data_IF_934694164359
#
_entry.id   IF_934694164359
#
_cell.length_a   1.000
_cell.length_b   1.000
_cell.length_c   1.000
_cell.angle_alpha   90.00
_cell.angle_beta   90.00
_cell.angle_gamma   90.00
#
_symmetry.space_group_name_H-M   'P 1'
#
loop_
_entity.id
_entity.type
_entity.pdbx_description
1 polymer ?
#
# COMPACT_ATOMS: atom_id res chain seq x y z
N UNK A 1 -18.54 5.95 -37.18
CA UNK A 1 -17.37 6.61 -36.97
C UNK A 1 -17.42 7.75 -35.69
N UNK A 2 -18.70 8.37 -35.38
CA UNK A 2 -18.76 9.22 -34.27
C UNK A 2 -19.29 8.89 -32.80
N UNK A 3 -19.14 7.39 -32.85
CA UNK A 3 -18.91 6.58 -31.53
C UNK A 3 -17.55 6.35 -31.18
N UNK A 4 -16.87 6.34 -32.19
CA UNK A 4 -15.23 6.12 -31.90
C UNK A 4 -14.69 6.97 -31.29
N UNK A 5 -14.77 8.15 -32.10
CA UNK A 5 -14.68 9.63 -32.10
C UNK A 5 -14.52 10.21 -30.22
N UNK A 6 -16.15 10.33 -30.01
CA UNK A 6 -16.72 10.55 -28.42
C UNK A 6 -15.71 9.91 -27.48
N UNK A 7 -15.49 8.37 -27.22
CA UNK A 7 -14.75 8.02 -26.20
C UNK A 7 -13.04 8.04 -26.31
N UNK A 8 -12.49 8.56 -27.47
CA UNK A 8 -11.21 9.15 -27.79
C UNK A 8 -10.99 10.50 -26.78
N UNK A 9 -12.21 11.45 -27.15
CA UNK A 9 -12.22 12.60 -26.65
C UNK A 9 -12.40 12.80 -25.39
N UNK A 10 -13.15 11.73 -24.81
CA UNK A 10 -13.46 11.88 -23.11
C UNK A 10 -12.52 11.25 -22.06
N UNK A 11 -11.76 10.25 -22.90
CA UNK A 11 -10.43 9.38 -22.81
C UNK A 11 -9.43 10.62 -22.53
N UNK A 12 -9.13 11.74 -23.41
CA UNK A 12 -8.42 12.61 -24.01
C UNK A 12 -8.54 13.83 -22.84
N UNK A 13 -9.54 14.42 -22.54
CA UNK A 13 -10.52 15.30 -21.78
C UNK A 13 -10.16 14.97 -20.13
N UNK A 14 -9.94 13.91 -20.15
CA UNK A 14 -10.24 13.40 -18.66
C UNK A 14 -8.93 13.31 -17.87
N UNK A 15 -8.04 12.87 -19.07
CA UNK A 15 -6.57 12.98 -18.67
C UNK A 15 -6.22 13.82 -18.97
N UNK A 16 -6.55 15.03 -19.61
CA UNK A 16 -5.84 16.61 -19.90
C UNK A 16 -5.89 16.99 -18.45
N UNK A 17 -8.01 17.16 -18.32
CA UNK A 17 -7.89 18.09 -16.63
C UNK A 17 -7.61 17.27 -15.85
N UNK A 18 -7.79 16.14 -15.58
CA UNK A 18 -6.95 15.72 -14.04
C UNK A 18 -5.40 15.70 -14.40
N UNK A 19 -4.64 16.06 -15.09
CA UNK A 19 -2.87 16.27 -14.88
C UNK A 19 -2.78 17.95 -15.17
N UNK A 20 -4.30 18.79 -15.60
CA UNK A 20 -4.11 20.33 -15.45
C UNK A 20 -3.84 20.60 -14.23
N UNK A 21 -5.39 19.62 -13.82
CA UNK A 21 -6.03 20.44 -12.02
C UNK A 21 -5.02 19.30 -11.39
N UNK A 22 -4.21 18.65 -11.50
CA UNK A 22 -2.98 17.98 -11.08
C UNK A 22 -1.31 18.98 -11.10
N UNK A 23 -1.35 19.70 -12.16
CA UNK A 23 -0.38 20.82 -12.01
C UNK A 23 -0.60 22.13 -11.65
N UNK A 24 -1.88 22.60 -11.68
CA UNK A 24 -3.02 23.48 -11.06
C UNK A 24 -2.81 23.61 -9.91
N UNK A 25 -2.75 22.51 -9.08
CA UNK A 25 -2.55 21.81 -7.60
C UNK A 25 -1.29 21.49 -7.15
N UNK A 26 -0.01 21.89 -8.01
CA UNK A 26 1.16 21.62 -7.75
C UNK A 26 1.84 23.04 -7.87
N UNK A 27 1.18 23.88 -8.37
CA UNK A 27 1.23 25.45 -8.37
C UNK A 27 0.66 25.94 -7.45
N UNK A 28 -0.35 25.67 -7.60
CA UNK A 28 -1.04 26.69 -6.30
C UNK A 28 -0.73 26.32 -4.84
N UNK A 29 -0.13 25.15 -4.55
CA UNK A 29 0.14 25.06 -3.41
C UNK A 29 1.45 25.71 -3.24
N UNK A 30 2.47 26.03 -4.22
CA UNK A 30 3.63 25.87 -4.27
C UNK A 30 3.84 27.56 -4.08
N UNK A 31 2.99 28.34 -4.87
CA UNK A 31 2.87 29.84 -4.73
C UNK A 31 2.47 30.23 -3.41
N UNK A 32 1.39 29.58 -2.38
CA UNK A 32 1.03 29.86 -1.35
C UNK A 32 2.19 29.58 -0.42
N UNK A 33 3.87 28.44 -0.94
CA UNK A 33 4.73 28.27 -0.25
C UNK A 33 5.71 29.23 -0.64
N UNK A 34 5.67 29.97 -1.43
CA UNK A 34 6.51 30.74 -1.89
C UNK A 34 6.36 32.31 -1.17
N UNK A 35 4.61 32.55 -1.09
CA UNK A 35 4.57 33.88 -0.48
C UNK A 35 4.38 33.35 0.95
N UNK A 36 4.60 32.43 1.51
CA UNK A 36 5.08 32.16 2.92
C UNK A 36 6.46 32.10 3.57
N UNK A 37 7.34 31.96 3.26
CA UNK A 37 8.81 32.20 3.18
C UNK A 37 9.26 33.84 3.68
N UNK A 38 8.55 34.14 3.12
CA UNK A 38 8.10 36.05 3.76
C UNK A 38 7.51 36.63 4.94
N UNK A 39 7.10 35.01 5.41
CA UNK A 39 6.21 35.72 7.20
C UNK A 39 6.75 34.33 7.59
N UNK A 40 7.21 34.93 8.98
CA UNK A 40 7.35 33.70 10.08
C UNK A 40 6.11 32.98 10.37
N UNK A 41 6.36 31.17 10.34
CA UNK A 41 5.28 31.29 11.04
C UNK A 41 5.14 29.82 11.19
N UNK A 42 5.59 29.09 12.58
CA UNK A 42 5.94 27.56 12.87
C UNK A 42 4.90 27.00 12.55
N UNK A 43 3.41 27.15 12.08
CA UNK A 43 2.56 26.50 12.17
C UNK A 43 1.96 25.51 10.77
N UNK A 44 2.84 25.69 9.69
CA UNK A 44 2.23 25.69 8.49
C UNK A 44 2.12 24.20 7.76
N UNK A 45 2.72 23.10 8.29
CA UNK A 45 2.39 21.72 7.73
C UNK A 45 0.86 20.98 7.33
N UNK A 46 0.15 21.46 8.48
CA UNK A 46 -0.96 20.85 9.13
C UNK A 46 -2.15 21.71 7.62
N UNK A 47 -1.81 22.86 7.32
CA UNK A 47 -2.66 23.88 6.76
C UNK A 47 -2.99 23.15 5.27
N UNK A 48 -1.95 22.92 4.48
CA UNK A 48 -1.40 22.83 3.27
C UNK A 48 -2.11 21.49 2.85
N UNK A 49 -1.52 20.35 3.56
CA UNK A 49 -2.15 18.82 3.39
C UNK A 49 -3.86 19.04 3.65
N UNK A 50 -4.57 19.99 4.21
CA UNK A 50 -5.64 20.25 4.56
C UNK A 50 -6.45 20.78 3.70
N UNK A 51 -5.98 21.70 2.65
CA UNK A 51 -6.34 21.99 1.67
C UNK A 51 -6.46 21.24 0.48
N UNK A 52 -5.53 20.87 -0.01
CA UNK A 52 -5.46 19.78 -1.64
C UNK A 52 -6.91 18.43 -0.74
N UNK A 53 -6.42 18.23 0.06
CA UNK A 53 -7.61 17.13 0.27
C UNK A 53 -9.03 17.87 0.25
N UNK A 54 -9.31 19.13 0.69
CA UNK A 54 -10.61 20.02 1.12
C UNK A 54 -10.91 19.94 -0.88
N UNK A 55 -9.93 20.19 -1.52
CA UNK A 55 -10.26 20.57 -3.13
C UNK A 55 -10.53 19.11 -3.74
N UNK A 56 -9.37 18.28 -3.33
CA UNK A 56 -10.01 16.62 -4.22
C UNK A 56 -11.32 16.46 -3.47
N UNK A 57 -11.85 16.82 -2.16
CA UNK A 57 -13.16 15.75 -2.19
C UNK A 57 -14.48 16.80 -2.17
N UNK A 58 -14.34 18.31 -2.56
CA UNK A 58 -15.22 19.41 -2.64
C UNK A 58 -15.34 19.63 -4.12
N UNK A 59 -14.38 19.69 -4.79
CA UNK A 59 -14.49 19.94 -6.07
C UNK A 59 -14.13 18.39 -7.25
N UNK A 60 -12.98 17.77 -6.76
CA UNK A 60 -12.65 16.79 -7.78
C UNK A 60 -13.47 15.67 -8.08
N UNK A 61 -13.78 15.25 -6.41
CA UNK A 61 -14.08 13.58 -6.38
C UNK A 61 -15.75 13.77 -6.87
N UNK A 62 -16.82 14.92 -6.32
CA UNK A 62 -18.04 14.43 -6.91
C UNK A 62 -17.87 14.94 -8.67
N UNK A 63 -17.11 14.90 -9.02
CA UNK A 63 -17.00 15.26 -10.49
C UNK A 63 -16.62 13.81 -10.71
N UNK A 64 -15.81 13.45 -10.71
CA UNK A 64 -15.11 11.94 -10.87
C UNK A 64 -15.79 10.81 -10.33
N UNK A 65 -16.39 11.05 -9.53
CA UNK A 65 -17.07 10.07 -8.80
C UNK A 65 -18.62 9.32 -9.85
N UNK A 66 -19.26 10.60 -10.04
CA UNK A 66 -20.46 10.13 -11.11
C UNK A 66 -20.34 9.39 -12.54
N UNK A 67 -18.78 9.86 -12.93
CA UNK A 67 -18.95 9.51 -14.34
C UNK A 67 -18.21 8.20 -14.63
N UNK A 68 -17.29 8.03 -13.20
CA UNK A 68 -16.90 6.05 -12.90
C UNK A 68 -17.93 5.57 -11.78
N UNK A 69 -18.99 5.93 -11.80
CA UNK A 69 -19.94 5.03 -10.87
C UNK A 69 -20.02 4.10 -11.39
N UNK A 70 -20.47 3.95 -13.21
CA UNK A 70 -21.03 2.38 -13.69
C UNK A 70 -19.82 1.13 -13.96
N UNK A 71 -18.57 1.62 -13.46
CA UNK A 71 -17.58 0.70 -13.54
C UNK A 71 -16.28 0.96 -12.35
N UNK A 72 -16.79 0.38 -11.53
CA UNK A 72 -15.22 0.51 -10.87
C UNK A 72 -14.10 0.16 -10.89
N UNK A 73 -13.84 -0.81 -11.93
CA UNK A 73 -12.54 -0.89 -12.25
C UNK A 73 -11.80 -0.22 -13.59
N UNK A 74 -12.91 0.49 -14.06
CA UNK A 74 -12.38 1.51 -15.01
C UNK A 74 -11.90 2.49 -14.74
N UNK A 75 -12.67 3.07 -13.35
CA UNK A 75 -12.17 4.10 -12.39
C UNK A 75 -10.92 3.78 -11.63
N UNK A 76 -10.57 2.45 -11.06
CA UNK A 76 -9.16 1.95 -10.88
C UNK A 76 -8.47 1.90 -11.52
N UNK A 77 -8.76 1.64 -12.95
CA UNK A 77 -7.58 1.99 -14.04
C UNK A 77 -7.34 3.31 -14.54
N UNK A 78 -8.44 4.21 -14.27
CA UNK A 78 -7.85 5.66 -14.72
C UNK A 78 -6.93 6.13 -13.49
N UNK A 79 -7.19 5.90 -12.15
CA UNK A 79 -6.44 6.47 -10.98
C UNK A 79 -4.71 5.93 -11.30
N UNK A 80 -4.75 4.66 -11.58
CA UNK A 80 -3.42 4.09 -11.75
C UNK A 80 -3.08 4.78 -12.75
N UNK A 81 -3.22 4.98 -14.18
CA UNK A 81 -2.72 5.55 -15.27
C UNK A 81 -2.54 7.21 -15.17
N UNK A 82 -3.37 8.06 -14.78
CA UNK A 82 -3.50 9.41 -14.10
C UNK A 82 -2.24 9.89 -12.88
N UNK A 83 -2.10 8.75 -12.17
CA UNK A 83 -1.11 8.36 -11.12
C UNK A 83 0.07 8.27 -11.36
N UNK A 84 0.24 7.11 -12.70
CA UNK A 84 1.68 7.02 -13.21
C UNK A 84 2.30 7.88 -13.91
N UNK A 85 1.32 8.85 -14.85
CA UNK A 85 1.73 10.07 -15.38
C UNK A 85 2.37 11.15 -14.36
N UNK A 86 1.75 11.41 -13.25
CA UNK A 86 1.69 12.25 -12.40
C UNK A 86 2.53 11.72 -11.48
N UNK A 87 2.80 10.81 -10.87
CA UNK A 87 4.57 10.20 -10.26
C UNK A 87 5.24 10.57 -10.91
N UNK A 88 5.77 9.78 -12.26
CA UNK A 88 6.84 10.66 -12.99
C UNK A 88 7.06 11.58 -12.88
N UNK A 89 6.02 12.78 -12.91
CA UNK A 89 6.71 14.12 -13.08
C UNK A 89 6.80 14.79 -11.78
N UNK A 90 5.87 14.33 -10.97
CA UNK A 90 6.00 14.29 -9.47
C UNK A 90 7.58 13.79 -8.98
N UNK A 91 8.08 12.63 -8.95
CA UNK A 91 9.00 12.22 -8.91
C UNK A 91 10.51 12.96 -9.47
N UNK A 92 10.66 13.31 -11.06
CA UNK A 92 11.60 14.19 -11.59
C UNK A 92 11.45 15.79 -10.72
N UNK A 93 10.28 16.18 -10.55
CA UNK A 93 10.14 17.82 -10.12
C UNK A 93 11.10 17.76 -8.76
N UNK A 94 10.93 16.54 -8.05
CA UNK A 94 11.02 16.15 -6.93
C UNK A 94 12.56 16.27 -6.39
N UNK A 95 13.09 15.25 -7.40
CA UNK A 95 14.44 15.49 -7.93
C UNK A 95 15.11 16.59 -8.25
N UNK A 96 14.78 17.71 -9.61
CA UNK A 96 15.70 18.49 -9.36
C UNK A 96 15.27 19.59 -8.32
N UNK A 97 14.24 19.57 -7.69
CA UNK A 97 13.67 20.64 -6.26
C UNK A 97 15.47 20.09 -5.42
N UNK A 98 15.39 18.76 -4.89
CA UNK A 98 16.47 18.49 -4.14
C UNK A 98 17.41 18.54 -4.19
N UNK A 99 17.71 18.60 -5.76
CA UNK A 99 19.23 18.64 -6.15
C UNK A 99 19.57 20.72 -6.41
N UNK A 100 18.70 21.15 -6.72
CA UNK A 100 18.29 22.73 -6.43
C UNK A 100 18.80 23.04 -4.67
N UNK A 101 17.64 22.80 -4.20
CA UNK A 101 17.50 23.04 -2.41
C UNK A 101 19.77 22.54 -2.03
N UNK A 102 19.90 21.25 -2.32
CA UNK A 102 21.15 20.80 -1.92
C UNK A 102 22.12 21.90 -2.25
N UNK A 103 22.15 22.60 -3.55
CA UNK A 103 23.03 23.95 -4.51
C UNK A 103 22.42 24.75 -3.63
N UNK A 104 21.42 25.17 -3.29
CA UNK A 104 21.17 26.65 -2.54
C UNK A 104 21.84 26.86 -1.11
N UNK A 105 21.44 25.40 -0.68
CA UNK A 105 22.37 25.59 1.43
C UNK A 105 23.50 25.49 1.16
N UNK A 106 24.16 24.70 -0.11
CA UNK A 106 25.46 24.60 -0.35
C UNK A 106 26.29 25.68 -0.74
N UNK A 107 25.33 26.77 -1.22
CA UNK A 107 25.93 27.87 -1.71
C UNK A 107 25.64 29.00 -0.66
N UNK A 108 24.45 29.38 -0.31
CA UNK A 108 24.39 29.47 1.25
C UNK A 108 25.10 29.37 2.78
N UNK A 109 25.62 28.57 2.64
CA UNK A 109 26.71 27.77 4.21
C UNK A 109 27.85 28.63 3.63
N UNK A 110 28.18 28.44 2.09
CA UNK A 110 29.89 29.20 2.06
C UNK A 110 29.58 30.90 1.80
N UNK A 111 28.51 31.29 1.34
CA UNK A 111 28.13 32.51 1.42
C UNK A 111 27.77 33.08 2.99
N UNK A 112 27.58 31.90 3.84
CA UNK A 112 27.67 32.35 5.35
C UNK A 112 28.85 32.56 5.76
N UNK A 113 29.63 31.51 5.76
CA UNK A 113 30.97 30.94 5.68
C UNK A 113 32.14 32.42 4.98
N UNK A 114 31.56 33.41 4.20
CA UNK A 114 32.63 34.32 3.69
C UNK A 114 32.25 35.45 4.39
N UNK A 115 30.84 35.48 4.79
CA UNK A 115 30.44 36.77 5.07
C UNK A 115 30.01 37.22 6.43
N UNK A 116 31.25 35.54 7.65
CA UNK A 116 30.87 36.03 8.81
C UNK A 116 32.40 35.29 9.08
N UNK A 117 33.97 36.26 8.64
CA UNK A 117 34.90 36.68 9.22
C UNK A 117 35.08 37.29 10.51
N UNK A 118 35.02 36.62 11.39
CA UNK A 118 35.26 37.09 12.61
C UNK A 118 34.10 35.98 13.70
N UNK A 119 34.84 35.57 14.76
CA UNK A 119 33.60 35.37 15.93
C UNK A 119 32.77 35.64 16.54
N UNK A 120 31.74 34.68 15.80
CA UNK A 120 30.35 34.39 17.06
C UNK A 120 30.21 33.65 16.86
N UNK A 121 30.05 33.90 18.40
CA UNK A 121 29.79 31.99 19.22
C UNK A 121 28.41 31.71 18.81
N UNK A 122 28.58 30.34 17.94
CA UNK A 122 27.15 29.65 17.62
C UNK A 122 25.81 29.51 18.55
N UNK A 123 24.94 30.16 18.43
CA UNK A 123 23.61 29.78 19.23
C UNK A 123 23.82 28.42 19.31
N UNK A 124 23.87 27.64 20.24
CA UNK A 124 23.52 26.29 20.01
C UNK A 124 21.58 25.98 19.73
N UNK A 125 21.51 26.39 18.44
CA UNK A 125 20.41 25.54 17.89
C UNK A 125 20.98 24.06 16.94
N UNK A 126 21.86 23.86 17.15
CA UNK A 126 22.37 22.94 16.52
C UNK A 126 22.28 21.12 17.31
N UNK A 127 20.86 21.36 18.72
CA UNK A 127 20.43 20.33 19.31
C UNK A 127 18.94 20.08 19.64
N UNK A 128 17.96 20.25 18.16
CA UNK A 128 17.13 19.80 18.10
C UNK A 128 16.22 18.92 16.70
N UNK A 129 17.80 18.77 16.29
CA UNK A 129 17.44 17.85 14.84
C UNK A 129 16.80 16.33 15.37
N UNK A 130 15.39 16.68 15.83
CA UNK A 130 15.01 15.70 16.63
C UNK A 130 14.73 14.28 15.35
N UNK A 131 14.81 13.21 15.87
CA UNK A 131 14.54 11.79 15.54
C UNK A 131 12.66 12.11 15.52
N UNK A 132 12.36 12.06 14.17
CA UNK A 132 10.63 11.80 13.72
C UNK A 132 10.06 10.92 14.34
N UNK A 133 9.32 11.09 15.43
CA UNK A 133 8.99 10.37 16.52
C UNK A 133 7.86 9.06 15.75
N UNK A 134 7.98 9.08 14.29
CA UNK A 134 7.24 8.09 13.46
C UNK A 134 7.93 7.37 12.63
N UNK A 135 9.39 7.92 12.83
CA UNK A 135 10.25 6.53 12.28
C UNK A 135 10.37 5.69 13.04
N UNK A 136 10.38 4.18 12.13
CA UNK A 136 10.86 3.21 12.91
C UNK A 136 12.15 2.11 11.55
N UNK A 137 12.44 1.57 12.62
CA UNK A 137 13.29 0.38 11.45
C UNK A 137 12.89 -1.13 11.69
N UNK A 138 12.16 -1.42 10.78
CA UNK A 138 11.75 -3.46 11.27
C UNK A 138 12.38 -3.69 9.98
N UNK A 139 12.58 -5.03 10.23
CA UNK A 139 12.76 -5.97 9.12
C UNK A 139 14.23 -5.46 8.30
N UNK A 140 14.83 -4.96 9.23
CA UNK A 140 16.19 -4.47 8.22
C UNK A 140 16.18 -3.20 7.65
N UNK A 141 15.23 -2.55 7.54
CA UNK A 141 14.27 -1.91 6.60
C UNK A 141 14.07 -0.38 7.73
N UNK A 142 14.41 0.40 7.01
CA UNK A 142 13.93 2.58 7.17
C UNK A 142 12.48 2.64 6.96
N UNK A 143 11.09 2.78 7.72
CA UNK A 143 9.91 3.64 7.48
C UNK A 143 9.86 5.08 7.92
N UNK A 144 10.17 5.69 6.95
CA UNK A 144 10.26 7.25 7.65
C UNK A 144 8.79 7.70 8.50
N UNK A 145 8.05 6.58 7.80
CA UNK A 145 6.22 6.98 8.56
C UNK A 145 5.75 5.30 9.17
N UNK A 146 4.65 5.28 9.88
CA UNK A 146 3.72 4.28 9.61
C UNK A 146 2.81 3.85 9.34
N UNK A 147 2.64 4.43 8.19
CA UNK A 147 1.12 4.09 7.51
C UNK A 147 1.57 4.42 5.69
N UNK A 148 1.11 3.02 5.51
CA UNK A 148 1.43 2.73 4.01
C UNK A 148 0.06 2.65 3.11
N UNK A 149 0.79 2.19 1.55
CA UNK A 149 -0.41 1.85 0.67
C UNK A 149 -0.24 0.47 0.95
N UNK A 150 -1.21 -0.23 0.95
CA UNK A 150 -1.92 -1.74 0.78
C UNK A 150 -1.56 -2.52 -0.76
N UNK A 151 -1.39 -3.54 -0.45
CA UNK A 151 -1.28 -4.22 -1.89
C UNK A 151 -2.45 -4.47 -2.28
N UNK A 152 -2.78 -4.79 -3.72
CA UNK A 152 -3.56 -4.84 -4.35
C UNK A 152 -4.39 -3.67 -5.00
N UNK A 153 -4.35 -1.76 -4.72
CA UNK A 153 -4.22 -1.38 -5.39
C UNK A 153 -3.31 -1.04 -6.66
N UNK A 154 -1.60 -1.27 -6.14
CA UNK A 154 -0.98 -1.38 -7.66
C UNK A 154 -0.56 -2.81 -7.79
N UNK A 155 -0.86 -3.67 -8.61
CA UNK A 155 -0.63 -4.98 -8.71
C UNK A 155 0.84 -4.90 -9.25
N UNK A 156 0.84 -4.18 -10.47
CA UNK A 156 1.87 -4.71 -11.65
C UNK A 156 3.17 -3.08 -11.40
N UNK A 157 3.06 -2.57 -10.32
CA UNK A 157 4.19 -1.30 -10.46
C UNK A 157 3.98 -0.04 -11.24
N UNK A 158 2.63 0.00 -11.58
CA UNK A 158 2.87 1.19 -12.59
C UNK A 158 3.04 2.60 -11.32
N UNK A 159 2.50 2.36 -10.27
CA UNK A 159 2.68 3.73 -9.31
C UNK A 159 4.02 3.93 -8.22
N UNK A 160 5.07 2.94 -8.99
CA UNK A 160 6.36 3.27 -8.42
C UNK A 160 7.04 4.16 -7.83
N UNK A 161 6.70 5.20 -8.97
CA UNK A 161 7.57 6.59 -9.36
C UNK A 161 6.93 7.68 -8.02
N UNK A 162 5.15 7.32 -8.20
CA UNK A 162 4.13 8.23 -7.45
C UNK A 162 4.46 7.88 -5.65
N UNK A 163 4.87 6.40 -5.40
CA UNK A 163 4.93 5.78 -4.32
C UNK A 163 6.38 6.11 -3.45
N UNK A 164 6.96 6.06 -4.44
CA UNK A 164 8.68 6.24 -4.10
C UNK A 164 8.93 8.06 -3.81
N UNK A 165 7.84 9.05 -3.83
CA UNK A 165 8.13 10.30 -4.30
C UNK A 165 7.46 10.80 -2.89
N UNK A 166 8.28 12.15 -2.54
CA UNK A 166 7.68 12.78 -0.70
C UNK A 166 6.21 13.08 -1.10
N UNK A 167 5.36 13.06 -2.29
CA UNK A 167 4.56 14.31 -2.53
C UNK A 167 3.09 12.97 -1.75
N UNK A 168 2.94 11.95 -2.44
CA UNK A 168 2.16 11.27 -1.82
C UNK A 168 1.89 10.92 -0.32
N UNK A 169 2.84 11.23 1.08
CA UNK A 169 3.53 11.20 2.03
C UNK A 169 3.25 9.73 2.74
N UNK A 170 2.99 8.71 1.73
CA UNK A 170 3.12 7.49 2.31
C UNK A 170 4.45 7.09 2.98
N UNK A 171 4.73 6.44 3.88
CA UNK A 171 5.88 5.74 4.76
C UNK A 171 6.24 4.42 3.78
N UNK A 172 5.57 3.54 3.44
CA UNK A 172 5.53 2.48 2.62
C UNK A 172 5.01 2.25 1.20
N UNK A 173 5.22 0.92 0.53
CA UNK A 173 3.93 0.72 -0.44
C UNK A 173 4.36 -0.39 -0.17
N UNK A 174 3.00 -1.48 -0.82
CA UNK A 174 3.10 -2.69 -1.00
C UNK A 174 2.22 -3.29 -2.19
N UNK A 175 3.12 -3.25 -3.57
CA UNK A 175 2.86 -3.53 -4.85
C UNK A 175 2.51 -4.67 -4.28
N UNK A 176 1.70 -6.01 -5.86
CA UNK A 176 1.19 -6.87 -6.22
C UNK A 176 -0.54 -7.19 -5.58
N UNK A 177 -0.63 -8.30 -5.63
CA UNK A 177 -0.12 -9.30 -5.38
C UNK A 177 0.12 -9.88 -7.28
N UNK A 178 1.43 -10.22 -7.04
CA UNK A 178 2.18 -10.62 -8.59
C UNK A 178 1.84 -12.09 -8.26
N UNK A 179 2.11 -12.89 -9.33
CA UNK A 179 2.12 -14.22 -9.67
C UNK A 179 2.94 -14.60 -10.16
N UNK A 180 3.86 -16.01 -10.66
CA UNK A 180 5.08 -15.71 -11.51
C UNK A 180 4.83 -16.12 -13.27
N UNK A 181 3.97 -16.70 -13.29
CA UNK A 181 2.88 -16.49 -14.49
C UNK A 181 2.11 -15.22 -14.71
N UNK A 182 1.77 -14.24 -15.86
CA UNK A 182 0.14 -13.37 -15.81
C UNK A 182 -0.83 -14.31 -15.72
N UNK A 183 -1.46 -13.44 -15.10
CA UNK A 183 -3.09 -14.27 -15.01
C UNK A 183 -3.75 -12.92 -15.10
N UNK A 184 -5.18 -13.18 -15.96
CA UNK A 184 -6.25 -12.18 -16.42
C UNK A 184 -7.24 -11.71 -15.20
N UNK A 185 -7.40 -13.11 -14.39
CA UNK A 185 -8.85 -12.90 -13.47
C UNK A 185 -9.41 -13.10 -13.27
N UNK A 186 -10.72 -13.31 -12.72
CA UNK A 186 -11.77 -13.36 -12.78
C UNK A 186 -12.59 -12.50 -13.89
N UNK A 187 -13.43 -12.86 -14.60
CA UNK A 187 -14.83 -12.35 -15.62
C UNK A 187 -15.29 -11.11 -14.95
N UNK A 188 -15.45 -9.88 -15.37
CA UNK A 188 -16.16 -9.03 -15.28
C UNK A 188 -17.39 -9.01 -15.78
N UNK A 189 -18.09 -8.16 -14.50
CA UNK A 189 -18.07 -7.16 -13.22
C UNK A 189 -17.04 -7.99 -12.34
N UNK A 190 -16.20 -7.55 -11.79
CA UNK A 190 -15.43 -7.85 -10.30
C UNK A 190 -15.31 -7.49 -9.20
N UNK A 191 -15.57 -5.80 -9.55
CA UNK A 191 -15.36 -5.28 -8.63
C UNK A 191 -16.26 -4.20 -8.16
N UNK A 192 -17.29 -3.95 -7.02
CA UNK A 192 -18.25 -3.16 -6.66
C UNK A 192 -18.24 -2.42 -5.64
N UNK A 193 -18.63 -0.61 -5.45
CA UNK A 193 -18.46 -0.46 -4.91
C UNK A 193 -19.69 -0.11 -3.22
N UNK A 194 -19.61 -0.04 -2.32
CA UNK A 194 -20.59 0.30 -1.47
C UNK A 194 -19.89 1.73 -0.78
N UNK A 195 -20.92 2.94 -1.21
CA UNK A 195 -20.58 4.29 -0.76
C UNK A 195 -20.95 4.42 0.53
N UNK A 196 -21.86 4.30 0.87
CA UNK A 196 -22.87 4.32 1.78
C UNK A 196 -22.20 3.67 3.04
N UNK A 197 -21.37 2.34 3.28
CA UNK A 197 -20.52 1.55 4.09
C UNK A 197 -19.37 2.14 4.39
N UNK A 198 -19.08 2.81 3.00
CA UNK A 198 -16.92 3.17 2.79
C UNK A 198 -16.60 1.57 2.74
N UNK A 199 -17.10 0.95 1.85
CA UNK A 199 -16.43 -0.60 1.56
C UNK A 199 -16.32 -0.52 0.14
N UNK A 200 -16.05 -1.66 0.06
CA UNK A 200 -15.61 -2.35 -1.71
C UNK A 200 -16.12 -3.70 -1.76
N UNK A 201 -16.71 -4.72 -2.19
CA UNK A 201 -16.63 -5.93 -2.83
C UNK A 201 -15.73 -6.00 -3.89
N UNK A 202 -14.86 -7.20 -4.07
CA UNK A 202 -14.41 -7.48 -5.11
C UNK A 202 -13.88 -9.01 -5.30
N UNK A 203 -14.18 -9.64 -6.68
CA UNK A 203 -13.60 -10.64 -6.49
C UNK A 203 -12.59 -10.59 -8.30
N UNK A 204 -11.29 -10.06 -7.86
CA UNK A 204 -10.55 -9.98 -9.03
C UNK A 204 -10.32 -11.29 -9.34
N UNK A 205 -9.75 -11.98 -8.78
CA UNK A 205 -9.17 -13.49 -9.07
C UNK A 205 -7.82 -13.28 -9.31
N UNK A 206 -6.80 -12.17 -8.54
CA UNK A 206 -5.27 -12.05 -8.50
C UNK A 206 -4.93 -11.62 -9.86
N UNK A 207 -5.72 -10.45 -10.49
CA UNK A 207 -5.24 -10.60 -12.00
C UNK A 207 -3.81 -9.86 -11.86
N UNK A 208 -2.85 -10.07 -12.91
CA UNK A 208 -1.43 -9.93 -12.23
C UNK A 208 -0.87 -10.17 -13.95
N UNK A 209 0.46 -8.82 -14.10
CA UNK A 209 1.01 -9.00 -15.29
C UNK A 209 2.09 -10.15 -15.33
N UNK A 210 2.70 -10.97 -14.31
CA UNK A 210 3.44 -11.74 -13.78
C UNK A 210 4.65 -10.77 -13.38
N UNK A 211 5.19 -11.92 -12.60
CA UNK A 211 6.64 -11.29 -11.82
C UNK A 211 7.23 -10.77 -12.39
N UNK A 212 8.03 -11.38 -13.91
CA UNK A 212 8.91 -10.64 -14.75
C UNK A 212 8.72 -9.35 -15.33
N UNK A 213 7.39 -8.79 -15.16
CA UNK A 213 7.15 -7.51 -16.17
C UNK A 213 6.80 -6.58 -14.52
N UNK A 214 6.87 -7.48 -13.35
CA UNK A 214 7.24 -6.08 -12.06
C UNK A 214 8.43 -6.42 -11.79
N UNK A 215 9.54 -6.92 -12.30
CA UNK A 215 11.08 -7.30 -11.83
C UNK A 215 11.62 -5.87 -12.68
N UNK A 216 10.96 -6.18 -13.64
CA UNK A 216 11.92 -5.02 -14.54
C UNK A 216 11.61 -3.60 -14.37
N UNK A 217 10.43 -3.40 -13.78
CA UNK A 217 9.58 -2.15 -13.15
C UNK A 217 10.95 -1.82 -11.74
N UNK A 218 10.73 -2.93 -10.85
CA UNK A 218 11.45 -2.69 -9.58
C UNK A 218 12.96 -2.17 -10.12
N UNK A 219 13.62 -3.33 -10.83
CA UNK A 219 15.27 -3.01 -10.96
C UNK A 219 15.32 -1.12 -11.82
N UNK A 220 14.68 -0.94 -12.77
CA UNK A 220 14.45 0.63 -13.14
C UNK A 220 14.59 1.36 -11.99
N UNK A 221 13.39 1.27 -10.89
CA UNK A 221 13.21 2.23 -9.89
C UNK A 221 14.11 1.94 -8.62
N UNK A 222 15.02 0.98 -8.58
CA UNK A 222 16.44 0.74 -7.73
C UNK A 222 16.92 1.55 -8.35
N UNK A 223 17.49 1.13 -10.02
CA UNK A 223 18.67 1.97 -10.29
C UNK A 223 18.32 3.54 -9.97
N UNK A 224 17.26 4.44 -10.18
CA UNK A 224 16.96 5.29 -10.00
C UNK A 224 16.87 5.85 -9.04
N UNK A 225 17.03 4.65 -7.51
CA UNK A 225 16.61 5.23 -6.54
C UNK A 225 18.28 5.48 -5.75
N UNK A 226 19.41 4.42 -6.26
CA UNK A 226 20.41 4.33 -5.67
C UNK A 226 21.45 5.33 -5.36
N UNK A 227 21.34 5.54 -4.15
CA UNK A 227 21.68 6.65 -3.71
C UNK A 227 21.06 7.48 -2.84
N UNK A 228 19.33 8.19 -2.85
CA UNK A 228 18.83 8.86 -2.40
C UNK A 228 18.78 7.81 -0.64
N UNK A 229 18.59 8.71 0.26
CA UNK A 229 18.41 8.84 1.70
C UNK A 229 16.74 9.01 1.68
N UNK A 230 16.08 8.01 2.66
CA UNK A 230 14.10 8.33 2.88
C UNK A 230 13.20 8.56 2.20
N UNK A 231 13.80 7.45 1.25
CA UNK A 231 12.44 7.29 0.21
C UNK A 231 11.59 5.97 0.71
N UNK A 232 10.47 5.82 0.88
CA UNK A 232 9.35 5.58 1.28
C UNK A 232 9.98 3.57 0.56
N UNK A 233 10.17 2.38 1.14
CA UNK A 233 10.06 0.94 1.04
C UNK A 233 8.58 0.56 0.49
N UNK A 234 9.38 -0.38 -0.46
CA UNK A 234 8.52 -1.03 -1.66
C UNK A 234 8.86 -2.49 -1.32
N UNK A 235 7.19 -3.05 -0.65
CA UNK A 235 7.20 -4.32 -0.24
C UNK A 235 6.64 -4.75 -1.21
N UNK A 236 6.56 -6.29 -1.66
CA UNK A 236 6.03 -6.99 -2.88
C UNK A 236 5.24 -8.19 -2.11
N UNK A 237 3.81 -8.03 -2.56
CA UNK A 237 3.14 -9.87 -2.29
C UNK A 237 3.18 -10.15 -3.30
N UNK A 238 3.43 -11.05 -2.79
CA UNK A 238 3.30 -12.42 -3.98
C UNK A 238 2.22 -13.73 -3.57
N UNK A 239 1.97 -14.43 -4.52
CA UNK A 239 0.58 -15.13 -4.84
C UNK A 239 1.12 -16.24 -5.41
N UNK A 240 0.39 -17.65 -5.50
CA UNK A 240 0.79 -18.71 -5.73
C UNK A 240 -0.40 -18.32 -7.77
N UNK A 241 0.05 -18.76 -8.76
CA UNK A 241 -0.28 -18.42 -10.08
C UNK A 241 -1.86 -19.30 -9.90
N UNK A 242 -2.62 -18.37 -10.27
CA UNK A 242 -4.28 -19.34 -10.31
C UNK A 242 -4.38 -19.78 -11.09
N UNK A 243 -3.67 -20.81 -11.72
CA UNK A 243 -3.82 -21.98 -12.56
C UNK A 243 -4.13 -23.41 -11.63
N UNK A 244 -5.30 -24.29 -12.71
CA UNK A 244 -5.34 -25.17 -11.77
C UNK A 244 -4.62 -26.30 -11.86
N UNK A 245 -3.52 -26.13 -13.28
CA UNK A 245 -2.36 -27.21 -13.63
C UNK A 245 -1.29 -26.72 -12.25
N UNK A 246 -1.29 -25.81 -11.72
CA UNK A 246 0.01 -25.50 -10.99
C UNK A 246 -0.76 -25.57 -9.31
N UNK A 247 -0.48 -26.88 -8.55
CA UNK A 247 -1.26 -27.16 -7.15
C UNK A 247 0.11 -28.02 -6.75
N UNK A 248 0.05 -28.46 -5.65
CA UNK A 248 1.20 -28.56 -4.29
C UNK A 248 2.09 -28.58 -4.82
N UNK A 249 3.10 -29.62 -5.01
CA UNK A 249 4.68 -29.03 -5.57
C UNK A 249 5.04 -27.88 -6.01
N UNK A 250 4.10 -27.90 -7.50
CA UNK A 250 4.27 -26.58 -8.85
C UNK A 250 3.86 -25.42 -8.19
N UNK A 251 3.16 -25.40 -7.14
CA UNK A 251 2.31 -24.40 -6.66
C UNK A 251 3.69 -23.67 -5.57
N UNK A 252 4.02 -24.33 -5.24
CA UNK A 252 5.38 -23.77 -4.12
C UNK A 252 6.81 -23.97 -4.43
N UNK A 253 7.10 -24.37 -6.34
CA UNK A 253 7.73 -24.21 -6.98
C UNK A 253 7.17 -22.90 -7.87
N UNK A 254 6.26 -22.56 -8.05
CA UNK A 254 5.77 -20.71 -8.44
C UNK A 254 5.61 -19.88 -8.05
N UNK A 255 5.53 -19.98 -6.68
CA UNK A 255 5.80 -19.48 -5.71
C UNK A 255 7.54 -19.21 -5.01
N UNK A 256 8.05 -19.94 -5.27
CA UNK A 256 9.78 -19.90 -5.35
C UNK A 256 10.30 -18.80 -6.51
N UNK A 257 10.03 -19.53 -7.60
CA UNK A 257 10.37 -18.62 -8.89
C UNK A 257 9.72 -17.05 -8.82
N UNK A 258 8.65 -16.75 -8.33
CA UNK A 258 7.98 -15.52 -8.35
C UNK A 258 8.52 -14.84 -7.38
N UNK A 259 9.55 -15.31 -6.31
CA UNK A 259 10.12 -14.61 -4.78
C UNK A 259 11.71 -14.51 -5.47
N UNK A 260 12.08 -15.42 -6.45
CA UNK A 260 13.40 -14.97 -7.04
C UNK A 260 13.33 -13.70 -7.68
N UNK A 261 12.33 -13.24 -8.50
CA UNK A 261 12.43 -12.51 -9.57
C UNK A 261 12.44 -10.96 -8.77
N UNK A 262 11.17 -11.26 -7.64
CA UNK A 262 11.16 -9.71 -6.93
C UNK A 262 12.10 -9.39 -5.83
N UNK A 263 12.72 -10.48 -4.83
CA UNK A 263 13.53 -10.60 -3.75
C UNK A 263 14.63 -9.38 -3.57
N UNK A 264 15.16 -9.13 -4.90
CA UNK A 264 16.59 -8.29 -5.33
C UNK A 264 16.18 -7.21 -4.87
N UNK A 265 15.00 -6.65 -5.30
CA UNK A 265 14.23 -5.32 -5.37
C UNK A 265 13.10 -4.90 -4.20
N UNK A 266 12.71 -5.88 -3.51
CA UNK A 266 11.49 -5.73 -2.51
C UNK A 266 12.10 -5.67 -1.52
N UNK A 267 11.60 -4.52 -0.65
CA UNK A 267 12.47 -4.25 0.72
C UNK A 267 11.75 -5.31 1.45
N UNK A 268 10.81 -5.99 1.86
CA UNK A 268 10.54 -6.91 2.18
C UNK A 268 9.32 -7.80 1.51
N UNK A 269 9.07 -9.26 1.26
CA UNK A 269 8.20 -9.95 0.80
C UNK A 269 7.33 -10.34 1.38
N UNK A 270 5.50 -10.45 0.64
CA UNK A 270 4.46 -10.40 1.73
C UNK A 270 4.06 -11.42 0.76
N UNK A 271 4.00 -12.93 1.89
CA UNK A 271 3.27 -14.19 1.06
C UNK A 271 1.74 -13.84 1.46
N UNK A 272 0.80 -13.74 0.29
CA UNK A 272 -0.04 -13.89 0.79
C UNK A 272 -0.81 -15.40 0.28
N UNK A 273 -1.31 -15.62 1.37
CA UNK A 273 -1.88 -17.21 1.60
C UNK A 273 -3.38 -17.12 1.85
N UNK A 274 -3.59 -15.86 2.00
CA UNK A 274 -5.30 -15.86 2.29
C UNK A 274 -6.02 -15.11 1.27
N UNK A 275 -5.80 -15.54 0.12
CA UNK A 275 -6.77 -14.97 -0.95
C UNK A 275 -7.86 -16.25 -1.23
N UNK A 276 -9.22 -15.61 -0.99
CA UNK A 276 -10.33 -16.17 -1.28
C UNK A 276 -11.03 -16.33 -2.65
N UNK A 277 -10.62 -15.73 -3.52
CA UNK A 277 -11.36 -15.35 -4.86
C UNK A 277 -10.42 -15.75 -6.01
N UNK A 278 -9.81 -17.16 -5.86
CA UNK A 278 -9.38 -18.03 -6.76
C UNK A 278 -10.16 -19.12 -7.27
N UNK A 279 -10.65 -19.27 -8.56
CA UNK A 279 -11.25 -20.53 -8.83
C UNK A 279 -11.53 -21.62 -8.15
N UNK A 280 -10.29 -22.28 -7.61
CA UNK A 280 -10.04 -23.32 -6.90
C UNK A 280 -10.69 -23.36 -5.47
N UNK A 281 -10.75 -22.08 -4.71
CA UNK A 281 -11.06 -21.75 -3.29
C UNK A 281 -9.87 -22.69 -2.59
N UNK A 282 -8.62 -22.93 -2.91
CA UNK A 282 -7.61 -23.25 -2.18
C UNK A 282 -7.11 -22.53 -1.23
N UNK A 283 -6.69 -22.19 -0.70
CA UNK A 283 -5.92 -21.61 0.56
C UNK A 283 -4.15 -22.33 0.81
N UNK A 284 -3.73 -21.39 1.46
CA UNK A 284 -2.46 -21.93 2.07
C UNK A 284 -2.37 -22.07 3.27
N UNK A 285 -3.97 -21.80 4.11
CA UNK A 285 -4.34 -21.80 5.57
C UNK A 285 -4.11 -23.11 5.89
N UNK A 286 -4.68 -23.71 5.29
CA UNK A 286 -4.45 -25.41 6.01
C UNK A 286 -2.90 -25.62 6.70
N UNK A 287 -3.07 -26.50 7.48
CA UNK A 287 -1.69 -26.78 8.35
C UNK A 287 -0.56 -27.07 7.51
N UNK A 288 -0.90 -28.37 6.99
CA UNK A 288 -0.14 -29.07 5.93
C UNK A 288 0.53 -28.30 4.49
N UNK A 289 -0.32 -27.61 4.51
CA UNK A 289 0.14 -27.13 3.40
C UNK A 289 0.53 -25.85 3.53
N UNK A 290 0.52 -24.85 4.31
CA UNK A 290 1.33 -24.09 5.05
C UNK A 290 2.79 -24.07 5.38
N UNK A 291 3.10 -25.23 6.45
CA UNK A 291 4.19 -25.80 6.35
C UNK A 291 4.95 -25.84 5.76
N UNK A 292 4.07 -26.99 4.49
CA UNK A 292 5.15 -27.22 3.36
C UNK A 292 5.91 -26.29 2.76
N UNK A 293 4.41 -25.16 2.27
CA UNK A 293 4.96 -23.72 1.56
C UNK A 293 6.27 -23.08 2.46
N UNK A 294 6.25 -22.93 4.01
CA UNK A 294 6.74 -22.05 4.65
C UNK A 294 8.31 -22.59 4.86
N UNK A 295 8.53 -23.70 4.78
CA UNK A 295 9.97 -24.62 4.99
C UNK A 295 10.31 -24.62 3.73
N UNK A 296 10.09 -24.59 2.36
CA UNK A 296 10.29 -24.33 1.21
C UNK A 296 11.13 -23.15 1.33
N UNK A 297 10.32 -22.01 1.40
CA UNK A 297 10.03 -20.32 1.22
C UNK A 297 11.53 -19.77 1.89
N UNK A 298 11.11 -20.15 3.48
CA UNK A 298 12.31 -19.75 4.47
C UNK A 298 13.54 -20.24 4.30
N UNK A 299 13.93 -21.99 3.78
CA UNK A 299 15.06 -22.72 3.79
C UNK A 299 15.66 -21.94 2.38
N UNK A 300 14.67 -21.75 1.28
CA UNK A 300 15.20 -20.85 -0.25
C UNK A 300 15.48 -19.51 0.13
N UNK A 301 14.68 -18.55 1.43
CA UNK A 301 15.37 -17.39 1.78
C UNK A 301 16.89 -16.80 2.27
N UNK A 302 16.99 -18.46 3.05
CA UNK A 302 17.65 -18.07 4.25
C UNK A 302 19.18 -18.65 2.92
N UNK A 303 19.29 -19.40 2.10
CA UNK A 303 20.35 -19.94 1.17
C UNK A 303 20.46 -18.77 0.21
N UNK A 304 19.88 -18.45 -0.46
CA UNK A 304 19.63 -17.33 -1.77
C UNK A 304 19.69 -15.60 -1.07
N UNK A 305 18.79 -15.24 0.07
CA UNK A 305 18.56 -14.00 0.12
C UNK A 305 18.29 -13.58 1.81
N UNK A 306 19.31 -13.87 2.44
CA UNK A 306 19.51 -14.12 4.16
C UNK A 306 19.11 -12.92 4.90
N UNK A 307 19.50 -11.68 3.85
CA UNK A 307 18.29 -10.35 4.43
C UNK A 307 17.20 -10.34 4.35
N UNK A 308 16.53 -10.99 3.33
CA UNK A 308 15.17 -10.62 3.08
C UNK A 308 13.91 -10.92 3.92
N UNK A 309 13.22 -10.16 4.23
CA UNK A 309 12.42 -10.59 5.19
C UNK A 309 11.24 -10.79 4.22
N UNK A 310 10.41 -11.75 4.88
CA UNK A 310 9.10 -12.38 4.63
C UNK A 310 8.23 -12.19 5.59
N UNK A 311 7.02 -11.97 5.10
CA UNK A 311 5.99 -11.43 6.09
C UNK A 311 4.51 -12.60 5.55
N UNK A 312 3.88 -12.78 6.58
CA UNK A 312 2.67 -14.02 5.88
C UNK A 312 1.46 -12.83 6.39
N UNK A 313 0.51 -12.79 4.93
CA UNK A 313 -0.47 -12.54 5.13
C UNK A 313 -2.12 -13.08 5.54
N UNK A 314 -2.76 -13.03 6.61
CA UNK A 314 -3.87 -13.55 7.34
C UNK A 314 -4.97 -12.91 6.82
N UNK A 315 -6.04 -14.11 6.78
CA UNK A 315 -7.49 -13.70 6.81
C UNK A 315 -8.00 -13.16 7.53
N UNK A 316 -8.89 -12.25 7.52
CA UNK A 316 -9.99 -11.71 9.03
C UNK A 316 -10.58 -12.96 9.64
N UNK A 317 -10.88 -13.13 10.73
CA UNK A 317 -11.97 -13.84 11.49
C UNK A 317 -13.30 -14.17 10.92
N UNK A 318 -13.87 -15.14 10.51
CA UNK A 318 -14.87 -15.33 10.29
C UNK A 318 -16.03 -14.53 11.20
N UNK A 319 -17.35 -14.70 11.03
CA UNK A 319 -18.55 -14.49 11.84
C UNK A 319 -18.51 -15.80 12.98
N UNK A 320 -18.64 -15.03 14.02
CA UNK A 320 -19.26 -15.93 15.33
C UNK A 320 -17.55 -16.98 15.54
N UNK A 321 -16.12 -16.41 15.06
CA UNK A 321 -15.24 -17.40 15.44
C UNK A 321 -15.25 -16.87 16.88
N UNK A 322 -14.68 -18.35 17.48
CA UNK A 322 -14.78 -18.84 18.37
C UNK A 322 -12.95 -18.93 19.11
N UNK A 323 -13.09 -19.70 20.37
CA UNK A 323 -11.78 -19.68 20.47
C UNK A 323 -11.29 -21.12 20.37
N UNK A 324 -11.61 -21.79 19.25
CA UNK A 324 -11.16 -23.02 18.57
C UNK A 324 -10.82 -22.00 17.10
N UNK A 325 -11.16 -21.54 17.02
CA UNK A 325 -10.65 -20.67 15.43
C UNK A 325 -9.65 -20.26 16.12
N UNK A 326 -9.59 -18.81 16.84
CA UNK A 326 -8.37 -18.43 17.51
C UNK A 326 -7.07 -19.18 18.07
N UNK A 327 -7.46 -20.63 18.26
CA UNK A 327 -6.63 -21.06 18.96
C UNK A 327 -5.75 -22.20 17.42
N UNK A 328 -6.72 -22.58 16.37
CA UNK A 328 -6.07 -22.71 15.12
C UNK A 328 -5.23 -21.51 14.45
N UNK A 329 -5.43 -20.21 14.64
CA UNK A 329 -4.70 -19.29 14.41
C UNK A 329 -3.55 -19.28 15.28
N UNK A 330 -3.35 -19.41 16.63
CA UNK A 330 -2.24 -19.51 17.46
C UNK A 330 -1.20 -20.35 17.16
N UNK A 331 -1.39 -21.75 16.72
CA UNK A 331 -0.91 -22.65 16.51
C UNK A 331 -0.04 -22.27 15.00
N UNK A 332 -0.88 -21.88 13.61
CA UNK A 332 -0.55 -21.35 12.55
C UNK A 332 0.85 -20.07 13.00
N UNK A 333 0.36 -18.98 13.97
CA UNK A 333 1.32 -18.53 14.08
C UNK A 333 2.59 -18.81 14.80
N UNK A 334 2.30 -19.58 15.34
CA UNK A 334 3.44 -20.21 16.79
C UNK A 334 4.27 -20.92 15.79
N UNK A 335 4.00 -21.79 14.45
CA UNK A 335 4.50 -22.27 13.53
C UNK A 335 4.99 -21.53 12.64
N UNK A 336 4.85 -20.66 11.98
CA UNK A 336 5.49 -19.98 11.54
C UNK A 336 6.01 -19.30 11.76
N UNK A 337 6.43 -18.53 13.04
CA UNK A 337 7.01 -17.82 14.17
C UNK A 337 8.49 -19.24 13.84
N UNK A 338 8.23 -20.49 14.41
CA UNK A 338 9.17 -21.50 14.63
C UNK A 338 10.05 -21.28 13.53
N UNK A 339 9.59 -21.06 12.26
CA UNK A 339 10.24 -21.59 10.94
C UNK A 339 10.90 -20.37 10.58
N UNK A 340 10.94 -19.30 11.22
CA UNK A 340 11.53 -18.02 10.77
C UNK A 340 10.71 -17.02 9.90
N UNK A 341 9.75 -16.84 9.73
CA UNK A 341 9.02 -15.65 9.54
C UNK A 341 8.95 -14.08 10.20
N UNK A 342 9.67 -13.28 9.62
CA UNK A 342 10.22 -12.13 10.22
C UNK A 342 8.83 -11.19 10.87
N UNK A 343 7.80 -11.33 10.26
CA UNK A 343 6.41 -10.64 10.42
C UNK A 343 4.75 -11.26 9.93
N UNK A 344 3.82 -10.45 10.75
CA UNK A 344 2.79 -11.23 9.73
C UNK A 344 2.10 -9.28 8.75
N UNK A 345 0.82 -9.63 7.89
CA UNK A 345 0.31 -8.77 7.30
C UNK A 345 -1.03 -8.55 7.70
N UNK A 346 -1.94 -7.88 8.22
CA UNK A 346 -3.38 -8.84 8.75
C UNK A 346 -4.38 -7.39 8.78
N UNK A 347 -5.63 -6.81 7.77
CA UNK A 347 -6.32 -8.37 7.74
C UNK A 347 -6.38 -8.54 5.77
N UNK A 348 -6.66 -9.80 5.29
CA UNK A 348 -7.19 -9.58 4.33
C UNK A 348 -8.71 -9.30 4.00
N UNK A 349 -9.20 -9.54 2.87
CA UNK A 349 -10.87 -8.84 2.97
C UNK A 349 -11.69 -10.34 3.66
N UNK A 350 -12.93 -9.81 3.98
CA UNK A 350 -13.91 -10.52 4.85
C UNK A 350 -14.78 -11.14 3.66
N UNK A 351 -15.12 -12.56 3.84
CA UNK A 351 -15.87 -13.49 2.70
C UNK A 351 -17.62 -13.46 3.15
N UNK A 352 -17.78 -13.02 4.51
CA UNK A 352 -18.79 -13.31 4.84
C UNK A 352 -19.85 -12.21 4.34
N UNK A 353 -21.00 -12.48 4.87
CA UNK A 353 -22.18 -11.32 4.99
C UNK A 353 -22.80 -10.66 6.63
N UNK A 354 -22.29 -11.07 7.48
CA UNK A 354 -22.75 -11.04 8.59
C UNK A 354 -23.44 -10.00 9.32
N UNK A 355 -24.15 -9.80 10.34
CA UNK A 355 -24.56 -8.67 11.10
C UNK A 355 -23.50 -7.71 11.74
N UNK A 356 -22.16 -8.39 12.13
CA UNK A 356 -20.98 -7.28 12.99
C UNK A 356 -20.91 -6.65 11.35
N UNK A 357 -20.56 -7.23 10.54
CA UNK A 357 -20.05 -5.92 9.86
C UNK A 357 -21.07 -4.76 9.41
N UNK A 358 -22.32 -4.55 10.04
CA UNK A 358 -23.37 -3.23 9.73
C UNK A 358 -23.37 -2.50 8.29
N UNK A 359 -23.59 -3.54 7.62
CA UNK A 359 -23.58 -3.66 5.83
C UNK A 359 -25.37 -2.38 6.34
N UNK A 360 -25.13 -1.60 5.40
CA UNK A 360 -26.54 -1.57 4.89
C UNK A 360 -27.77 -2.16 4.00
N UNK A 361 -28.40 -3.04 4.77
CA UNK A 361 -28.84 -3.82 4.43
C UNK A 361 -30.51 -3.45 3.64
N UNK A 362 -30.54 -2.10 3.24
CA UNK A 362 -31.59 -1.16 2.60
C UNK A 362 -31.17 -1.02 1.38
N UNK A 363 -29.68 -1.39 0.65
CA UNK A 363 -29.49 -1.18 -0.09
C UNK A 363 -29.48 -2.15 -1.74
N UNK A 364 -30.37 -3.62 -1.41
CA UNK A 364 -30.93 -3.84 -2.62
C UNK A 364 -29.86 -5.24 -3.05
N UNK A 365 -30.12 -5.97 -4.03
CA UNK A 365 -29.42 -6.83 -4.73
C UNK A 365 -27.74 -6.74 -4.70
N UNK A 366 -26.85 -5.52 -4.47
CA UNK A 366 -25.19 -5.85 -4.60
C UNK A 366 -24.81 -6.29 -3.23
N UNK A 367 -25.33 -6.12 -1.97
CA UNK A 367 -24.80 -6.85 -0.64
C UNK A 367 -25.23 -8.22 -0.93
N UNK A 368 -26.65 -8.81 -0.86
CA UNK A 368 -26.58 -10.07 -1.17
C UNK A 368 -26.31 -10.91 -2.20
N UNK A 369 -26.35 -10.47 -3.57
CA UNK A 369 -25.63 -11.18 -5.02
C UNK A 369 -24.35 -11.28 -5.43
N UNK A 370 -23.80 -10.61 -4.95
CA UNK A 370 -22.51 -10.23 -5.53
C UNK A 370 -21.09 -11.04 -4.43
N UNK A 371 -20.99 -11.91 -4.88
CA UNK A 371 -19.83 -12.60 -4.57
C UNK A 371 -18.11 -12.28 -4.27
N UNK A 372 -17.40 -12.58 -3.44
CA UNK A 372 -15.87 -11.94 -3.48
C UNK A 372 -16.01 -11.06 -1.83
N UNK A 373 -14.71 -10.94 -1.69
CA UNK A 373 -14.42 -10.44 -0.34
C UNK A 373 -14.86 -8.59 0.03
N UNK A 374 -15.24 -8.51 1.07
CA UNK A 374 -15.28 -7.41 1.47
C UNK A 374 -14.18 -6.49 2.29
N UNK A 375 -13.66 -5.10 1.85
CA UNK A 375 -13.04 -4.15 2.50
C UNK A 375 -13.43 -3.11 2.90
N UNK A 376 -12.69 -1.96 3.54
CA UNK A 376 -12.98 -1.21 3.86
C UNK A 376 -13.82 -0.95 5.07
N UNK A 377 -14.92 -0.12 5.60
CA UNK A 377 -15.22 0.23 7.25
C UNK A 377 -15.60 -0.78 8.19
N UNK A 378 -16.06 -1.49 7.65
CA UNK A 378 -16.83 -2.68 8.06
C UNK A 378 -15.86 -3.55 8.65
N UNK A 379 -14.63 -3.67 7.88
CA UNK A 379 -13.76 -4.61 8.26
C UNK A 379 -12.80 -4.49 10.13
N UNK A 380 -12.70 -2.94 10.51
CA UNK A 380 -11.83 -2.72 11.54
C UNK A 380 -11.87 -3.36 12.51
N UNK A 381 -13.50 -3.48 12.84
CA UNK A 381 -13.19 -4.31 14.03
C UNK A 381 -12.38 -6.02 14.19
N UNK A 382 -13.03 -6.64 13.18
CA UNK A 382 -11.96 -8.18 12.44
C UNK A 382 -11.21 -8.06 12.71
N UNK A 383 -10.19 -6.99 11.86
CA UNK A 383 -8.32 -6.59 11.88
C UNK A 383 -8.16 -6.68 13.42
N UNK A 384 -8.68 -5.44 13.97
CA UNK A 384 -8.53 -4.65 15.62
C UNK A 384 -8.18 -6.04 16.32
N UNK A 385 -9.16 -7.12 16.13
CA UNK A 385 -9.28 -8.14 17.40
C UNK A 385 -8.11 -9.08 16.68
N UNK A 386 -7.92 -9.33 15.40
CA UNK A 386 -6.92 -10.46 15.07
C UNK A 386 -5.74 -9.66 15.38
N UNK A 387 -4.84 -8.60 15.20
CA UNK A 387 -3.76 -8.16 15.51
C UNK A 387 -3.73 -8.15 17.16
N UNK A 388 -4.94 -7.62 17.96
CA UNK A 388 -4.41 -8.04 19.04
C UNK A 388 -4.38 -9.37 19.58
N UNK A 389 -4.99 -10.18 19.02
CA UNK A 389 -4.73 -11.97 19.58
C UNK A 389 -3.00 -12.20 18.91
N UNK A 390 -2.68 -11.91 17.66
CA UNK A 390 -1.80 -12.35 17.27
C UNK A 390 -0.64 -11.69 18.15
N UNK A 391 -0.31 -10.32 18.28
CA UNK A 391 0.17 -9.22 18.95
C UNK A 391 0.58 -10.79 20.89
N UNK A 392 -0.63 -10.93 21.38
CA UNK A 392 -0.30 -11.57 22.30
C UNK A 392 0.33 -12.88 22.10
N UNK A 393 -0.10 -13.65 20.95
CA UNK A 393 0.49 -15.02 20.78
C UNK A 393 2.11 -14.75 20.66
N UNK A 394 2.83 -13.89 20.26
CA UNK A 394 3.90 -13.26 19.69
C UNK A 394 4.45 -12.83 20.78
N UNK A 395 4.11 -12.16 22.06
CA UNK A 395 4.58 -11.81 22.81
C UNK A 395 5.01 -10.06 22.95
N UNK A 396 4.64 -9.38 21.24
CA UNK A 396 5.02 -8.38 21.13
C UNK A 396 6.45 -8.56 20.34
N UNK A 397 7.23 -9.68 20.21
CA UNK A 397 8.47 -9.49 19.84
C UNK A 397 8.07 -9.90 18.32
N UNK A 398 7.16 -9.82 17.17
CA UNK A 398 6.98 -10.10 16.00
C UNK A 398 6.27 -8.92 15.02
N UNK A 399 6.55 -8.15 14.62
CA UNK A 399 6.62 -7.47 14.31
C UNK A 399 5.07 -7.33 13.34
N UNK A 400 4.07 -6.51 13.14
CA UNK A 400 2.46 -7.19 12.79
C UNK A 400 2.31 -5.20 11.91
N UNK A 401 2.19 -5.82 10.43
CA UNK A 401 1.55 -4.62 9.64
C UNK A 401 -0.22 -4.84 9.42
N UNK A 402 -0.76 -4.14 10.29
CA UNK A 402 -2.07 -3.74 10.48
C UNK A 402 -2.94 -3.23 8.91
N UNK A 403 -3.58 -3.83 8.78
CA UNK A 403 -4.81 -3.49 7.27
C UNK A 403 -5.90 -3.76 7.77
N UNK A 404 -6.82 -3.13 7.61
CA UNK A 404 -8.19 -2.90 7.41
C UNK A 404 -9.08 -2.12 7.74
N UNK A 405 -10.30 -0.87 7.21
CA UNK A 405 -10.53 0.06 7.53
C UNK A 405 -10.12 1.51 8.34
N UNK A 406 -8.62 1.45 7.60
CA UNK A 406 -8.42 2.31 7.77
C UNK A 406 -7.96 3.61 7.02
N UNK A 407 -9.22 4.88 7.49
CA UNK A 407 -9.37 5.56 6.92
C UNK A 407 -9.15 6.98 7.34
N UNK A 408 -9.11 7.01 8.70
CA UNK A 408 -8.35 8.36 9.84
C UNK A 408 -7.05 7.93 10.30
N UNK A 409 -6.67 8.70 10.87
CA UNK A 409 -5.40 8.90 12.23
C UNK A 409 -5.96 7.82 13.23
N UNK A 410 -7.17 8.19 13.74
CA UNK A 410 -7.27 7.36 15.00
C UNK A 410 -7.83 5.89 14.48
N UNK A 411 -8.17 5.81 13.22
CA UNK A 411 -8.12 4.47 12.96
C UNK A 411 -6.42 3.53 12.91
N UNK A 412 -6.00 3.99 12.50
CA UNK A 412 -4.22 4.06 12.17
C UNK A 412 -4.08 3.44 13.91
N UNK A 413 -4.07 4.66 14.74
CA UNK A 413 -3.74 4.55 16.33
C UNK A 413 -4.09 3.23 16.65
N UNK A 414 -5.81 2.91 16.55
CA UNK A 414 -6.32 1.77 17.14
C UNK A 414 -5.59 0.88 16.74
N UNK A 415 -5.17 -0.15 15.50
CA UNK A 415 -4.46 -1.08 15.33
C UNK A 415 -2.93 -1.24 15.97
N UNK A 416 -2.38 0.30 16.12
CA UNK A 416 -1.00 0.36 16.76
C UNK A 416 -1.60 0.23 18.27
N UNK A 417 -2.50 0.89 18.61
CA UNK A 417 -2.46 0.48 20.32
C UNK A 417 -2.82 -1.14 20.23
N UNK A 418 -3.11 -1.69 19.30
CA UNK A 418 -3.92 -3.25 19.13
C UNK A 418 -2.35 -4.28 19.05
N UNK A 419 -1.31 -3.51 18.74
CA UNK A 419 -0.18 -4.31 18.74
C UNK A 419 0.23 -4.25 17.05
N UNK A 420 0.30 -3.35 16.05
CA UNK A 420 0.51 -3.25 14.81
C UNK A 420 1.71 -1.96 15.05
N UNK A 421 2.88 -2.40 14.09
CA UNK A 421 3.93 -1.60 14.20
C UNK A 421 3.75 -0.56 13.00
N UNK A 422 3.19 -0.90 11.89
CA UNK A 422 2.65 -0.45 11.14
C UNK A 422 1.40 -0.72 10.04
N UNK A 423 0.81 0.77 9.75
CA UNK A 423 -0.78 0.45 9.24
C UNK A 423 -0.67 0.84 7.91
N UNK A 424 -1.57 -0.33 7.31
CA UNK A 424 -1.49 0.04 5.82
C UNK A 424 -3.09 0.69 5.11
N UNK A 425 -3.45 1.33 4.29
CA UNK A 425 -4.78 1.68 4.07
C UNK A 425 -5.02 1.72 2.16
N UNK A 426 -5.96 1.09 1.73
CA UNK A 426 -6.14 0.93 0.31
C UNK A 426 -7.10 1.80 -0.40
N UNK A 427 -8.14 2.60 0.84
CA UNK A 427 -9.16 3.37 -0.11
C UNK A 427 -9.03 4.76 0.64
N UNK A 428 -9.11 5.82 -0.52
CA UNK A 428 -9.11 7.41 0.10
C UNK A 428 -10.28 6.92 0.63
N UNK A 429 -11.03 8.08 1.82
CA UNK A 429 -12.37 8.22 2.49
C UNK A 429 -13.27 8.69 1.70
N UNK A 430 -14.05 8.37 1.55
CA UNK A 430 -15.58 9.13 1.49
C UNK A 430 -15.66 9.78 -0.07
N UNK A 431 -16.12 8.92 -0.87
CA UNK A 431 -16.95 8.71 -2.54
C UNK A 431 -18.08 7.61 -2.70
#
# INVERSE_FOLDING_TARGET
MTFYTVRRLRNTVGVTAVSGAAAYYILAVREAGVLREMHHADAAPAAAVCWGTRFYKGLIAPVLFPLTASDPEVAHRMAITSGAVYGKVAFFLDRYWNCFDAYRKRVMDRLAAMLLDGDTRRPAHAALQGVDPLKQTLFGVEFPRPVGVAAGFDKNGELLHLFTSAVLGNGFAEVGSVSKEPWPGNPRPRLFRLPRDGAVINRMGLNNRGAESLRGKLQSMSALLNGRRHTPPIGVNITKTPSPSIEDDAAVADMLATFDEVAPYAAYINVNISCPNTAEGKTFEEPEALDKLLRALLTWRRDNFPDKAVLVKLSPPPAGADEKYYEGVSAMVRKAVELGVDGFVMVNTVSDRAEDLGLDRTMGDVHHREKGGISGKPVRQRAINLVRHVYRVTEGRVPIIGCGGVFTAEDAYRLIRSGASLVQARLPRDT
#
